data_IF_407879122680
#
_entry.id   IF_407879122680
#
_cell.length_a   1.000
_cell.length_b   1.000
_cell.length_c   1.000
_cell.angle_alpha   90.00
_cell.angle_beta   90.00
_cell.angle_gamma   90.00
#
_symmetry.space_group_name_H-M   'P 1'
#
loop_
_entity.id
_entity.type
_entity.pdbx_description
1 polymer ?
#
# COMPACT_ATOMS: atom_id res chain seq x y z
N UNK A 1 19.17 -25.34 -8.68
CA UNK A 1 19.63 -23.78 -8.86
C UNK A 1 18.49 -23.25 -8.78
N UNK A 2 19.07 -22.12 -7.58
CA UNK A 2 17.24 -21.21 -6.99
C UNK A 2 17.07 -20.34 -8.13
N UNK A 3 15.72 -20.51 -8.58
CA UNK A 3 14.80 -19.70 -9.57
C UNK A 3 14.83 -18.59 -8.89
N UNK A 4 16.14 -17.87 -9.77
CA UNK A 4 15.99 -16.21 -9.41
C UNK A 4 14.80 -15.82 -10.02
N UNK A 5 14.09 -14.87 -8.45
CA UNK A 5 12.58 -14.42 -8.57
C UNK A 5 12.62 -13.49 -9.60
N UNK A 6 12.06 -13.81 -10.33
CA UNK A 6 11.62 -12.68 -11.39
C UNK A 6 11.20 -10.99 -10.79
N UNK A 7 11.61 -10.07 -11.35
CA UNK A 7 11.61 -8.90 -10.69
C UNK A 7 10.15 -8.63 -11.76
N UNK A 8 9.05 -7.87 -11.24
CA UNK A 8 7.93 -7.24 -11.47
C UNK A 8 7.77 -5.63 -11.55
N UNK A 9 8.50 -5.09 -11.29
CA UNK A 9 8.63 -3.41 -11.43
C UNK A 9 9.20 -2.86 -12.36
N UNK A 10 9.51 -1.92 -12.88
CA UNK A 10 9.79 -1.34 -14.12
C UNK A 10 11.30 -2.06 -14.51
N UNK A 11 11.82 -2.49 -13.39
CA UNK A 11 13.05 -3.74 -14.32
C UNK A 11 13.26 -4.98 -14.17
N UNK A 12 11.60 -5.17 -14.43
CA UNK A 12 11.08 -6.51 -14.84
C UNK A 12 12.03 -6.86 -16.24
N UNK A 13 12.39 -6.27 -17.08
CA UNK A 13 13.20 -6.92 -18.26
C UNK A 13 14.68 -7.13 -17.54
N UNK A 14 15.19 -8.44 -18.16
CA UNK A 14 16.16 -8.93 -18.36
C UNK A 14 17.33 -8.01 -18.58
N UNK A 15 18.43 -8.11 -17.78
CA UNK A 15 19.12 -6.93 -18.08
C UNK A 15 19.00 -5.64 -17.68
N UNK A 16 18.00 -5.29 -17.01
CA UNK A 16 17.52 -3.44 -16.96
C UNK A 16 18.42 -2.87 -15.91
N UNK A 17 19.38 -3.13 -15.26
CA UNK A 17 20.25 -3.12 -14.79
C UNK A 17 21.61 -3.12 -15.73
N UNK A 18 21.82 -3.21 -17.04
CA UNK A 18 22.78 -2.71 -17.94
C UNK A 18 22.52 -1.05 -18.42
N UNK A 19 23.37 -0.50 -18.27
CA UNK A 19 23.30 0.78 -18.58
C UNK A 19 23.23 1.24 -20.15
N UNK A 20 23.17 0.14 -21.02
CA UNK A 20 23.16 0.22 -22.29
C UNK A 20 21.33 -0.36 -22.62
N UNK A 21 20.92 -0.17 -21.18
CA UNK A 21 19.33 -0.53 -21.78
C UNK A 21 18.44 0.94 -21.84
N UNK A 22 17.76 0.83 -23.02
CA UNK A 22 16.58 1.59 -22.97
C UNK A 22 15.97 2.11 -21.72
N UNK A 23 15.73 1.41 -21.36
CA UNK A 23 14.51 0.56 -20.36
C UNK A 23 15.54 1.35 -19.02
N UNK A 24 16.21 1.32 -18.92
CA UNK A 24 17.04 2.23 -18.04
C UNK A 24 16.74 3.55 -18.22
N UNK A 25 17.10 4.02 -18.79
CA UNK A 25 16.71 5.39 -18.96
C UNK A 25 15.39 5.72 -18.61
N UNK A 26 14.75 5.33 -19.19
CA UNK A 26 13.29 5.09 -18.41
C UNK A 26 12.21 5.29 -17.31
N UNK A 27 13.45 4.56 -16.96
CA UNK A 27 12.99 4.37 -15.53
C UNK A 27 13.65 5.24 -14.84
N UNK A 28 15.06 5.67 -15.04
CA UNK A 28 15.46 7.07 -14.28
C UNK A 28 15.20 7.96 -14.60
N UNK A 29 14.34 8.88 -15.55
CA UNK A 29 13.43 9.95 -16.01
C UNK A 29 12.32 9.43 -15.35
N UNK A 30 11.56 8.37 -15.61
CA UNK A 30 9.98 8.45 -14.63
C UNK A 30 10.60 8.68 -12.99
N UNK A 31 11.54 8.18 -12.58
CA UNK A 31 12.13 8.74 -10.91
C UNK A 31 12.31 9.87 -10.86
N UNK A 32 13.40 10.08 -11.95
CA UNK A 32 13.55 11.94 -11.62
C UNK A 32 12.25 12.84 -11.26
N UNK A 33 11.81 12.24 -12.55
CA UNK A 33 9.92 13.09 -12.52
C UNK A 33 9.32 13.07 -11.25
N UNK A 34 9.17 12.01 -10.76
CA UNK A 34 8.51 11.52 -9.36
C UNK A 34 9.01 12.12 -8.19
N UNK A 35 10.26 12.18 -7.76
CA UNK A 35 11.08 13.35 -7.35
C UNK A 35 10.88 14.68 -7.22
N UNK A 36 10.78 15.10 -8.75
CA UNK A 36 10.69 16.73 -8.94
C UNK A 36 9.24 16.90 -8.76
N UNK A 37 8.28 16.24 -8.87
CA UNK A 37 7.06 16.72 -8.11
C UNK A 37 6.22 16.12 -6.83
N UNK A 38 7.35 15.51 -5.92
CA UNK A 38 6.99 15.15 -5.17
C UNK A 38 6.10 13.66 -4.85
N UNK A 39 6.20 13.06 -6.01
CA UNK A 39 4.77 12.05 -5.61
C UNK A 39 5.92 10.79 -5.69
N UNK A 40 6.71 10.45 -5.26
CA UNK A 40 7.38 9.54 -5.23
C UNK A 40 7.01 8.61 -3.84
N UNK A 41 6.61 8.86 -3.07
CA UNK A 41 5.29 7.91 -2.24
C UNK A 41 4.56 7.35 -3.04
N UNK A 42 3.94 7.93 -3.91
CA UNK A 42 2.97 7.03 -4.51
C UNK A 42 3.35 6.01 -5.93
N UNK A 43 4.86 6.10 -6.15
CA UNK A 43 5.68 5.59 -6.99
C UNK A 43 6.95 4.96 -7.12
N UNK A 44 6.58 4.34 -5.43
CA UNK A 44 7.46 3.52 -4.74
C UNK A 44 8.66 2.65 -5.48
N UNK A 45 7.81 1.83 -6.66
CA UNK A 45 8.12 1.00 -7.33
C UNK A 45 9.34 1.45 -8.29
N UNK A 46 9.27 2.61 -8.66
CA UNK A 46 10.47 3.34 -9.40
C UNK A 46 11.44 3.49 -8.72
N UNK A 47 11.48 3.11 -7.75
CA UNK A 47 13.75 3.30 -6.88
C UNK A 47 13.65 1.61 -7.11
N UNK A 48 15.14 1.57 -7.96
CA UNK A 48 15.58 0.27 -7.76
C UNK A 48 15.82 -0.99 -6.96
N UNK A 49 15.55 -1.86 -7.47
CA UNK A 49 14.77 -3.09 -6.06
C UNK A 49 13.70 -2.76 -5.29
N UNK A 50 13.06 -1.80 -5.46
CA UNK A 50 11.44 -2.02 -4.76
C UNK A 50 10.38 -2.05 -6.25
N UNK A 51 10.09 -3.22 -6.04
CA UNK A 51 8.71 -3.84 -7.09
C UNK A 51 7.73 -3.42 -6.99
N UNK A 52 6.58 -3.64 -7.87
CA UNK A 52 5.18 -3.28 -8.08
C UNK A 52 5.45 -5.11 -7.52
N UNK A 53 5.17 -5.36 -5.80
CA UNK A 53 4.17 -6.40 -5.56
C UNK A 53 2.79 -5.66 -5.78
N UNK A 54 1.84 -6.08 -5.82
CA UNK A 54 0.46 -6.00 -5.40
C UNK A 54 0.69 -5.19 -3.90
N UNK A 55 0.79 -4.05 -3.69
CA UNK A 55 0.69 -3.81 -2.41
C UNK A 55 0.27 -4.78 -1.65
N UNK A 56 -0.05 -5.03 -0.34
CA UNK A 56 -1.03 -6.21 0.04
C UNK A 56 -2.21 -5.07 1.05
N UNK A 57 -2.62 -4.86 -0.09
CA UNK A 57 -3.57 -4.66 -0.38
C UNK A 57 -4.78 -5.44 0.54
N UNK A 58 -5.20 -5.18 1.75
CA UNK A 58 -5.61 -6.19 2.83
C UNK A 58 -7.24 -6.58 2.07
N UNK A 59 -7.08 -7.73 1.99
CA UNK A 59 -8.43 -8.07 1.53
C UNK A 59 -9.93 -7.22 2.14
N UNK A 60 -10.97 -7.34 1.39
CA UNK A 60 -12.32 -6.89 2.06
C UNK A 60 -12.59 -7.67 3.50
N UNK A 61 -12.02 -8.75 2.81
CA UNK A 61 -12.33 -10.03 4.21
C UNK A 61 -11.69 -9.56 5.48
N UNK A 62 -10.45 -9.39 5.35
CA UNK A 62 -9.40 -8.82 6.26
C UNK A 62 -9.67 -7.71 6.59
N UNK A 63 -10.01 -7.19 5.75
CA UNK A 63 -10.55 -5.45 6.29
C UNK A 63 -11.51 -5.63 7.32
N UNK A 64 -12.57 -6.27 6.76
CA UNK A 64 -13.98 -6.40 7.64
C UNK A 64 -13.46 -7.75 9.30
N UNK A 65 -12.50 -8.13 8.64
CA UNK A 65 -12.35 -9.00 10.34
C UNK A 65 -11.71 -8.14 11.52
N UNK A 66 -10.17 -6.99 10.90
CA UNK A 66 -9.66 -6.22 11.16
C UNK A 66 -11.04 -4.64 12.10
N UNK A 67 -11.96 -4.48 11.33
CA UNK A 67 -13.00 -3.84 11.96
C UNK A 67 -13.82 -4.29 12.86
N UNK A 68 -14.20 -5.38 12.78
CA UNK A 68 -14.88 -6.61 13.68
C UNK A 68 -14.35 -6.42 14.87
N UNK A 69 -12.59 -6.86 14.85
CA UNK A 69 -12.03 -6.95 16.32
C UNK A 69 -11.78 -5.74 16.69
N UNK A 70 -11.72 -4.49 16.27
CA UNK A 70 -11.86 -2.73 16.97
C UNK A 70 -13.15 -2.71 17.55
N UNK A 71 -14.50 -3.31 16.71
CA UNK A 71 -15.68 -2.72 17.53
C UNK A 71 -16.06 -4.04 18.84
N UNK A 72 -15.17 -5.44 18.35
CA UNK A 72 -15.08 -5.87 19.96
C UNK A 72 -14.47 -5.88 20.92
N UNK A 73 -13.25 -5.45 20.81
CA UNK A 73 -12.11 -4.40 21.87
C UNK A 73 -12.85 -3.36 22.71
N UNK A 74 -13.10 -2.75 21.54
CA UNK A 74 -13.96 -1.03 22.33
C UNK A 74 -15.30 -1.86 23.18
N UNK A 75 -16.10 -2.29 23.11
CA UNK A 75 -17.08 -2.73 23.54
C UNK A 75 -16.67 -3.84 24.92
N UNK A 76 -15.92 -4.84 24.60
CA UNK A 76 -15.96 -5.87 25.42
C UNK A 76 -14.67 -5.52 26.58
N UNK A 77 -13.49 -5.11 26.30
CA UNK A 77 -12.51 -5.10 26.89
C UNK A 77 -12.44 -3.43 27.34
N UNK A 78 -12.95 -2.38 26.70
CA UNK A 78 -12.42 -1.28 27.26
C UNK A 78 -14.24 -0.39 27.36
N UNK A 79 -15.60 -1.29 27.75
CA UNK A 79 -16.38 -0.69 28.03
C UNK A 79 -16.98 0.60 27.59
N UNK A 80 -15.95 0.70 26.58
CA UNK A 80 -17.04 2.15 25.54
C UNK A 80 -18.07 2.23 24.66
N UNK A 81 -18.78 3.22 25.21
CA UNK A 81 -20.13 3.16 24.38
C UNK A 81 -19.66 3.36 22.58
N UNK A 82 -20.13 2.26 21.24
CA UNK A 82 -19.89 2.33 20.66
C UNK A 82 -20.43 3.52 19.74
N UNK A 83 -19.70 4.36 19.28
CA UNK A 83 -20.00 5.34 17.99
C UNK A 83 -20.29 4.76 17.11
N UNK A 84 -21.62 5.00 16.98
CA UNK A 84 -22.37 4.49 15.04
C UNK A 84 -22.54 5.42 14.53
N UNK A 85 -22.67 6.61 14.95
CA UNK A 85 -22.77 7.92 13.95
C UNK A 85 -21.81 8.10 12.59
N UNK A 86 -22.06 7.92 11.48
CA UNK A 86 -21.15 7.33 10.41
C UNK A 86 -19.49 8.09 10.12
N UNK A 87 -19.73 9.29 10.49
CA UNK A 87 -18.10 10.13 9.91
C UNK A 87 -17.48 9.71 11.81
N UNK A 88 -17.77 9.54 13.00
CA UNK A 88 -17.41 9.27 14.41
C UNK A 88 -16.77 8.29 14.06
N UNK A 89 -17.57 6.93 13.73
CA UNK A 89 -17.14 5.73 13.38
C UNK A 89 -15.92 5.17 12.58
N UNK A 90 -16.27 6.20 11.38
CA UNK A 90 -15.15 6.17 10.35
C UNK A 90 -14.17 6.52 10.98
N UNK A 91 -14.05 7.91 11.15
CA UNK A 91 -12.85 8.57 11.99
C UNK A 91 -12.03 7.42 13.20
N UNK A 92 -12.82 6.75 13.92
CA UNK A 92 -12.83 6.04 14.84
C UNK A 92 -12.17 4.49 14.52
N UNK A 93 -12.47 4.20 13.58
CA UNK A 93 -11.60 2.75 13.11
C UNK A 93 -10.22 3.51 12.32
N UNK A 94 -10.10 4.62 11.63
CA UNK A 94 -8.91 5.22 10.93
C UNK A 94 -8.06 5.55 12.02
N UNK A 95 -8.44 6.16 12.82
CA UNK A 95 -7.55 6.32 14.40
C UNK A 95 -6.98 4.91 15.21
N UNK A 96 -7.74 3.98 14.98
CA UNK A 96 -6.97 2.43 15.62
C UNK A 96 -6.66 1.34 14.64
N UNK A 97 -6.66 2.07 13.37
CA UNK A 97 -6.00 0.72 12.43
C UNK A 97 -5.52 1.67 10.88
N UNK A 98 -3.91 1.86 10.74
CA UNK A 98 -3.88 2.49 9.59
C UNK A 98 -4.62 2.04 8.39
N UNK A 99 -4.67 0.27 8.34
CA UNK A 99 -5.25 -0.52 7.39
C UNK A 99 -6.58 -0.17 6.87
N UNK A 100 -7.40 0.38 8.00
CA UNK A 100 -8.50 1.01 7.35
C UNK A 100 -9.10 2.38 7.23
N UNK A 101 -7.98 3.36 6.99
CA UNK A 101 -8.08 4.46 6.48
C UNK A 101 -8.36 4.00 5.27
N UNK A 102 -9.50 4.96 4.50
CA UNK A 102 -10.16 4.88 3.46
C UNK A 102 -11.13 3.91 3.23
N UNK A 103 -11.44 3.11 3.73
CA UNK A 103 -12.34 1.76 3.81
C UNK A 103 -13.46 2.14 3.63
N UNK A 104 -14.02 2.73 4.44
CA UNK A 104 -15.46 3.11 3.52
C UNK A 104 -15.78 3.97 1.95
N UNK A 105 -14.46 4.75 1.92
CA UNK A 105 -14.44 5.27 0.95
C UNK A 105 -14.45 4.47 -0.32
N UNK A 106 -14.03 2.95 -0.25
CA UNK A 106 -13.77 2.07 -1.24
C UNK A 106 -14.80 1.34 -1.78
N UNK A 107 -15.68 1.49 -0.98
CA UNK A 107 -16.88 0.44 -0.85
C UNK A 107 -18.18 1.36 -1.93
#
# INVERSE_FOLDING_TARGET
>A
MPKQKTNQGPCSIYNCNKESTIFRSLTDNAFAKALAIRTLQQYSYLQINQQIYPLPQLSLADKIKKMTTIIYNRQRKESATLILEPNSFKKMLEESDSDLIEFFDEI
#
